data_IF_785731166924
#
_entry.id   IF_785731166924
#
_cell.length_a   1.000
_cell.length_b   1.000
_cell.length_c   1.000
_cell.angle_alpha   90.00
_cell.angle_beta   90.00
_cell.angle_gamma   90.00
#
_symmetry.space_group_name_H-M   'P 1'
#
loop_
_entity.id
_entity.type
_entity.pdbx_description
1 polymer ?
#
# COMPACT_ATOMS: atom_id res chain seq x y z
N UNK A 1 31.14 1.46 1.69
CA UNK A 1 30.22 0.52 2.03
C UNK A 1 29.65 -0.24 1.19
N UNK A 2 29.36 -1.70 1.61
CA UNK A 2 28.89 -2.58 0.85
C UNK A 2 27.67 -1.95 0.46
N UNK A 3 26.75 -2.13 -0.84
CA UNK A 3 25.58 -1.90 -1.28
C UNK A 3 24.62 -2.97 -0.34
N UNK A 4 23.73 -2.74 0.31
CA UNK A 4 22.74 -3.35 1.07
C UNK A 4 21.58 -3.74 0.30
N UNK A 5 21.26 -5.15 0.25
CA UNK A 5 20.26 -5.98 -0.49
C UNK A 5 19.54 -6.25 -0.36
N UNK A 6 18.41 -6.26 -0.94
CA UNK A 6 16.68 -6.94 -0.19
C UNK A 6 16.72 -7.86 -1.64
N UNK A 7 14.96 -8.10 -0.94
CA UNK A 7 14.01 -9.39 -1.46
C UNK A 7 13.09 -8.26 -0.91
N UNK A 8 12.13 -8.66 -1.34
CA UNK A 8 10.17 -8.25 -1.44
C UNK A 8 9.22 -9.46 -1.82
N UNK A 9 8.89 -9.83 -0.74
CA UNK A 9 8.44 -11.06 -0.74
C UNK A 9 6.73 -10.60 -0.58
N UNK A 10 5.72 -10.88 -1.79
CA UNK A 10 4.70 -10.13 -1.87
C UNK A 10 4.52 -8.63 -2.29
N UNK A 11 5.47 -8.58 -3.12
CA UNK A 11 5.71 -7.29 -3.49
C UNK A 11 5.15 -6.37 -4.63
N UNK A 12 3.82 -7.16 -5.12
CA UNK A 12 3.02 -6.59 -5.94
C UNK A 12 3.60 -5.82 -7.27
N UNK A 13 3.21 -4.75 -7.22
CA UNK A 13 3.80 -3.54 -8.12
C UNK A 13 5.07 -3.18 -7.72
N UNK A 14 5.51 -3.21 -6.61
CA UNK A 14 6.69 -2.71 -6.24
C UNK A 14 6.62 -1.55 -5.30
N UNK A 15 5.62 -1.85 -4.02
CA UNK A 15 5.40 -0.80 -3.45
C UNK A 15 6.78 -0.49 -2.18
N UNK A 16 7.00 -1.77 -1.70
CA UNK A 16 8.39 -1.78 -0.82
C UNK A 16 9.61 -1.39 -1.39
N UNK A 17 9.75 -2.10 -2.29
CA UNK A 17 10.76 -2.30 -3.52
C UNK A 17 10.97 -0.53 -3.52
N UNK A 18 10.12 -0.06 -4.19
CA UNK A 18 10.12 1.49 -4.49
C UNK A 18 10.71 2.53 -3.70
N UNK A 19 10.33 2.21 -2.42
CA UNK A 19 10.67 3.27 -1.26
C UNK A 19 12.28 2.52 -0.65
N UNK A 20 12.16 1.28 -0.50
CA UNK A 20 13.59 0.86 -0.17
C UNK A 20 14.30 1.30 -1.24
N UNK A 21 14.77 1.02 -2.76
CA UNK A 21 15.27 1.47 -3.69
C UNK A 21 15.45 2.93 -3.35
N UNK A 22 14.18 3.77 -2.95
CA UNK A 22 14.70 5.43 -3.13
C UNK A 22 15.61 5.44 -1.62
N UNK A 23 15.87 4.75 -0.55
CA UNK A 23 16.68 5.05 0.19
C UNK A 23 18.17 4.36 0.42
N UNK A 24 18.32 3.84 -1.17
CA UNK A 24 19.61 3.12 -1.06
C UNK A 24 19.77 2.24 -1.59
N UNK A 25 19.18 1.38 -1.61
CA UNK A 25 19.31 0.05 -1.40
C UNK A 25 19.24 -1.22 -2.80
N UNK A 26 19.83 -1.89 -3.27
CA UNK A 26 19.31 -2.63 -4.01
C UNK A 26 18.52 -3.97 -3.93
N UNK A 27 17.72 -4.08 -4.73
CA UNK A 27 16.16 -4.72 -5.21
C UNK A 27 16.74 -6.04 -5.79
N UNK A 28 17.24 -7.02 -5.36
CA UNK A 28 18.07 -8.26 -5.76
C UNK A 28 16.44 -9.23 -6.31
N UNK A 29 15.38 -9.21 -5.88
CA UNK A 29 14.80 -9.93 -6.49
C UNK A 29 13.29 -9.42 -5.90
N UNK A 30 12.05 -9.74 -6.40
CA UNK A 30 10.59 -9.79 -6.53
C UNK A 30 10.02 -11.08 -6.48
N UNK A 31 8.79 -11.38 -5.20
CA UNK A 31 8.01 -12.46 -5.26
C UNK A 31 6.68 -12.12 -5.36
N UNK A 32 5.57 -12.59 -6.42
CA UNK A 32 4.27 -12.73 -6.24
C UNK A 32 3.33 -13.23 -7.32
N UNK A 33 2.46 -13.96 -6.79
CA UNK A 33 1.74 -14.91 -7.93
C UNK A 33 0.98 -14.11 -8.41
N UNK A 34 0.45 -12.69 -8.70
CA UNK A 34 -0.29 -12.10 -9.16
C UNK A 34 1.09 -11.62 -10.46
N UNK A 35 1.13 -12.37 -11.88
CA UNK A 35 2.00 -12.11 -12.78
C UNK A 35 1.93 -10.59 -13.24
N UNK A 36 0.33 -9.85 -13.55
CA UNK A 36 0.05 -8.51 -14.18
C UNK A 36 1.08 -7.82 -13.56
N UNK A 37 0.97 -7.83 -11.74
CA UNK A 37 1.63 -7.01 -11.07
C UNK A 37 3.02 -6.63 -11.09
N UNK A 38 3.59 -8.61 -11.54
CA UNK A 38 4.89 -8.72 -11.79
C UNK A 38 5.45 -7.63 -12.89
N UNK A 39 4.54 -7.96 -14.02
CA UNK A 39 5.09 -7.05 -15.17
C UNK A 39 5.17 -5.07 -14.60
N UNK A 40 4.36 -4.86 -14.46
CA UNK A 40 4.40 -3.87 -13.33
C UNK A 40 6.01 -3.91 -13.01
N UNK A 41 6.26 -4.24 -11.65
CA UNK A 41 7.46 -4.73 -10.78
C UNK A 41 8.66 -4.56 -11.80
N UNK A 42 8.79 -5.45 -12.99
CA UNK A 42 9.98 -5.25 -14.20
C UNK A 42 9.81 -4.60 -14.82
N UNK A 43 9.17 -3.63 -15.10
CA UNK A 43 8.74 -2.57 -15.70
C UNK A 43 9.65 -1.36 -14.67
N UNK A 44 9.73 -1.27 -13.14
CA UNK A 44 10.43 -0.22 -12.42
C UNK A 44 11.51 -1.22 -11.81
N UNK A 45 12.16 -2.21 -12.23
CA UNK A 45 13.10 -2.77 -11.63
C UNK A 45 13.56 -3.93 -12.56
N UNK A 46 14.17 -3.29 -13.44
CA UNK A 46 14.52 -4.49 -14.60
C UNK A 46 15.95 -4.77 -14.09
N UNK A 47 16.59 -5.06 -13.16
CA UNK A 47 17.67 -5.30 -12.72
C UNK A 47 17.35 -6.51 -11.60
N UNK A 48 16.35 -6.33 -11.00
CA UNK A 48 15.75 -7.36 -10.04
C UNK A 48 15.21 -8.52 -11.13
N UNK A 49 15.37 -9.58 -10.37
CA UNK A 49 14.86 -11.28 -10.42
C UNK A 49 13.18 -10.58 -10.07
N UNK A 50 12.28 -11.24 -11.07
CA UNK A 50 10.86 -11.30 -10.47
C UNK A 50 10.35 -12.76 -10.58
N UNK A 51 10.01 -13.61 -9.44
CA UNK A 51 9.28 -14.66 -9.93
C UNK A 51 8.22 -14.81 -9.20
N UNK A 52 7.65 -14.97 -10.42
CA UNK A 52 5.66 -15.82 -10.47
C UNK A 52 5.77 -16.63 -9.83
N UNK A 53 5.34 -16.83 -8.07
CA UNK A 53 4.77 -18.17 -7.76
C UNK A 53 4.10 -17.55 -6.40
N UNK A 54 3.41 -19.02 -6.21
CA UNK A 54 2.50 -19.14 -4.84
C UNK A 54 3.51 -19.47 -3.81
N UNK A 55 3.80 -18.16 -2.73
CA UNK A 55 4.12 -18.08 -1.33
C UNK A 55 3.46 -19.39 -0.63
N UNK A 56 2.66 -19.68 -1.02
CA UNK A 56 1.41 -20.65 -0.19
C UNK A 56 2.26 -22.19 -0.15
N UNK A 57 2.60 -22.38 -1.46
CA UNK A 57 2.82 -23.39 -1.66
C UNK A 57 3.91 -24.03 -1.78
N UNK A 58 5.10 -22.96 -2.04
CA UNK A 58 6.59 -23.56 -1.90
C UNK A 58 7.10 -24.43 -1.13
N UNK A 59 8.07 -25.34 -1.43
CA UNK A 59 8.58 -26.24 -0.44
C UNK A 59 10.03 -25.30 -0.10
N UNK A 60 10.34 -26.04 0.96
CA UNK A 60 11.33 -25.81 1.73
C UNK A 60 12.90 -25.66 0.87
N UNK A 61 12.54 -26.58 0.27
CA UNK A 61 14.26 -26.97 -0.89
C UNK A 61 13.67 -25.47 -2.45
N UNK A 62 12.76 -25.44 -2.23
CA UNK A 62 12.69 -24.12 -3.52
C UNK A 62 13.41 -22.86 -3.19
N UNK A 63 12.88 -22.35 -1.86
CA UNK A 63 13.50 -21.24 -1.13
C UNK A 63 14.96 -21.67 -0.95
N UNK A 64 15.47 -22.54 -0.54
CA UNK A 64 17.10 -22.71 -0.76
C UNK A 64 17.45 -22.48 -2.14
N UNK A 65 16.87 -22.92 -2.85
CA UNK A 65 17.32 -22.81 -4.77
C UNK A 65 17.17 -21.21 -5.76
N UNK A 66 16.23 -20.35 -4.46
CA UNK A 66 16.01 -19.00 -4.76
C UNK A 66 17.77 -18.14 -4.25
N UNK A 67 17.69 -18.77 -2.85
CA UNK A 67 19.04 -18.05 -2.16
C UNK A 67 20.20 -18.58 -2.75
N UNK A 68 20.20 -19.88 -3.20
CA UNK A 68 21.62 -19.82 -3.85
C UNK A 68 21.63 -18.84 -5.57
N UNK A 69 20.88 -18.90 -5.98
CA UNK A 69 20.38 -18.07 -7.39
C UNK A 69 20.63 -16.38 -6.88
N UNK A 70 20.18 -15.85 -6.05
CA UNK A 70 20.29 -14.59 -5.56
C UNK A 70 21.25 -14.05 -4.53
N UNK A 71 21.96 -15.15 -3.90
CA UNK A 71 22.81 -14.86 -3.11
C UNK A 71 22.76 -13.95 -1.89
N UNK A 72 23.41 -13.65 -0.97
CA UNK A 72 23.32 -12.74 0.14
C UNK A 72 22.67 -11.48 -0.45
N UNK A 73 21.21 -11.16 1.14
CA UNK A 73 20.55 -10.45 0.91
C UNK A 73 20.46 -10.15 2.22
N UNK A 74 20.47 -8.82 2.66
CA UNK A 74 20.91 -8.33 4.23
C UNK A 74 19.06 -7.86 4.89
N UNK A 75 18.34 -7.04 3.60
CA UNK A 75 16.79 -7.19 4.18
C UNK A 75 15.70 -7.92 3.39
N UNK A 76 15.01 -8.37 4.21
CA UNK A 76 13.68 -9.03 3.68
C UNK A 76 12.34 -8.01 3.99
N UNK A 77 12.11 -7.17 2.79
CA UNK A 77 10.69 -6.53 2.49
C UNK A 77 9.20 -7.45 2.46
N UNK A 78 8.14 -7.74 3.07
CA UNK A 78 7.17 -8.81 2.78
C UNK A 78 6.02 -8.10 3.39
N UNK A 79 5.08 -8.16 2.68
CA UNK A 79 3.59 -7.41 2.33
C UNK A 79 2.38 -8.83 2.49
N UNK A 80 2.74 -9.99 3.43
CA UNK A 80 1.57 -10.61 2.87
C UNK A 80 0.00 -10.24 3.29
N UNK A 81 -0.44 -10.84 2.31
CA UNK A 81 -2.45 -10.28 1.68
C UNK A 81 -2.89 -10.83 3.63
N UNK A 82 -3.80 -9.88 3.94
CA UNK A 82 -4.78 -9.88 4.77
C UNK A 82 -6.31 -9.72 4.29
N UNK A 83 -6.66 -10.59 3.43
CA UNK A 83 -7.76 -10.49 3.15
C UNK A 83 -8.96 -11.11 4.32
N UNK A 84 -8.78 -11.28 5.12
CA UNK A 84 -9.49 -12.16 6.37
C UNK A 84 -10.46 -10.72 7.53
N UNK A 85 -9.55 -9.66 7.73
CA UNK A 85 -10.23 -8.59 7.98
C UNK A 85 -10.48 -7.22 7.29
N UNK A 86 -11.01 -7.57 6.01
CA UNK A 86 -11.57 -6.67 5.38
C UNK A 86 -12.82 -6.20 5.59
N UNK A 87 -12.88 -5.07 6.16
CA UNK A 87 -14.30 -4.53 6.60
C UNK A 87 -15.49 -4.36 5.37
N UNK A 88 -14.65 -4.24 4.26
CA UNK A 88 -14.97 -3.90 2.48
C UNK A 88 -15.31 -5.48 1.99
N UNK A 89 -16.08 -6.56 2.49
CA UNK A 89 -16.58 -7.66 2.09
C UNK A 89 -17.46 -8.12 3.22
N UNK A 90 -18.88 -7.72 2.53
CA UNK A 90 -20.04 -8.19 3.30
C UNK A 90 -20.15 -9.86 3.53
N UNK A 91 -20.86 -10.03 5.03
CA UNK A 91 -20.44 -11.51 5.27
C UNK A 91 -20.41 -12.78 4.30
N UNK A 92 -19.09 -12.89 3.73
CA UNK A 92 -18.33 -14.13 3.16
C UNK A 92 -17.50 -14.98 3.99
N UNK A 93 -17.50 -16.43 4.34
CA UNK A 93 -16.99 -16.91 5.60
C UNK A 93 -15.15 -16.18 5.20
N UNK A 94 -14.56 -15.79 6.23
CA UNK A 94 -13.35 -14.55 5.98
C UNK A 94 -12.19 -15.65 6.26
N UNK A 95 -11.49 -16.31 4.59
CA UNK A 95 -10.72 -17.18 4.73
C UNK A 95 -9.47 -16.62 5.84
N UNK A 96 -9.05 -17.58 6.33
CA UNK A 96 -8.03 -17.53 7.83
C UNK A 96 -6.65 -17.83 6.73
N UNK A 97 -6.79 -18.38 5.83
CA UNK A 97 -5.66 -18.84 4.68
C UNK A 97 -4.67 -17.75 4.27
N UNK A 98 -5.52 -16.54 3.97
CA UNK A 98 -4.47 -15.69 3.86
C UNK A 98 -3.09 -14.83 4.44
N UNK A 99 -3.88 -15.13 6.17
CA UNK A 99 -2.99 -14.78 7.02
C UNK A 99 -1.93 -15.82 7.54
N UNK A 100 -2.05 -16.72 7.36
CA UNK A 100 -1.06 -18.21 7.32
C UNK A 100 0.47 -17.57 6.10
N UNK A 101 -0.10 -17.26 5.14
CA UNK A 101 1.09 -16.47 4.57
C UNK A 101 2.06 -16.08 4.94
N UNK A 102 1.41 -15.38 6.55
CA UNK A 102 2.83 -14.38 7.01
C UNK A 102 4.04 -15.46 7.72
N UNK A 103 3.78 -16.70 7.70
CA UNK A 103 4.72 -17.67 8.32
C UNK A 103 5.58 -17.97 6.91
N UNK A 104 5.17 -17.51 6.02
CA UNK A 104 6.68 -17.25 4.69
C UNK A 104 7.76 -16.60 5.23
N UNK A 105 7.45 -15.32 5.81
CA UNK A 105 8.38 -14.76 6.12
C UNK A 105 9.34 -14.82 7.13
N UNK A 106 9.07 -15.78 7.98
CA UNK A 106 9.79 -16.45 8.97
C UNK A 106 10.58 -17.44 7.81
N UNK A 107 9.99 -18.26 7.26
CA UNK A 107 10.44 -19.13 6.44
C UNK A 107 11.92 -18.62 5.26
N UNK A 108 11.44 -17.12 4.95
CA UNK A 108 12.60 -16.95 4.01
C UNK A 108 13.21 -16.57 5.26
N UNK A 109 13.19 -15.93 5.90
CA UNK A 109 14.44 -15.53 7.05
C UNK A 109 15.29 -16.56 7.68
N UNK A 110 14.50 -17.78 7.72
CA UNK A 110 15.43 -18.31 8.37
C UNK A 110 16.50 -19.43 7.13
N UNK A 111 16.09 -19.05 5.40
CA UNK A 111 17.07 -19.73 4.44
C UNK A 111 18.32 -18.64 4.73
N UNK A 112 17.80 -17.43 4.22
CA UNK A 112 18.54 -16.25 3.77
C UNK A 112 19.21 -15.43 4.80
N UNK A 113 18.68 -15.53 6.41
CA UNK A 113 19.24 -15.60 7.18
C UNK A 113 19.65 -13.49 7.23
N UNK A 114 18.59 -12.79 6.63
CA UNK A 114 19.14 -11.57 6.77
C UNK A 114 19.35 -11.06 8.03
N UNK A 115 20.08 -9.70 8.23
CA UNK A 115 19.92 -8.51 9.08
C UNK A 115 18.99 -8.20 9.43
N UNK A 116 17.83 -7.53 8.36
CA UNK A 116 16.94 -6.77 8.81
C UNK A 116 15.17 -7.35 7.89
N UNK A 117 14.64 -7.82 9.04
CA UNK A 117 13.03 -7.99 8.15
C UNK A 117 11.98 -6.76 8.15
N UNK A 118 11.09 -6.50 7.50
CA UNK A 118 10.13 -5.49 7.58
C UNK A 118 8.84 -6.18 6.91
N UNK A 119 7.96 -6.39 7.77
CA UNK A 119 6.49 -6.88 7.31
C UNK A 119 5.72 -5.82 7.44
N UNK A 120 4.89 -5.43 6.73
CA UNK A 120 3.71 -4.38 6.53
C UNK A 120 2.19 -5.40 6.59
N UNK A 121 1.77 -4.69 7.37
CA UNK A 121 0.10 -5.37 7.06
C UNK A 121 -0.84 -4.24 7.76
N UNK A 122 -1.94 -4.83 7.55
CA UNK A 122 -3.61 -3.94 8.36
C UNK A 122 -3.56 -4.09 9.79
N UNK A 123 -4.10 -2.72 10.79
CA UNK A 123 -4.52 -2.86 11.57
C UNK A 123 -4.86 -4.30 12.50
N UNK A 124 -5.34 -5.15 11.75
CA UNK A 124 -6.12 -6.48 12.50
C UNK A 124 -5.48 -7.36 12.16
N UNK A 125 -4.34 -7.20 11.55
CA UNK A 125 -3.41 -8.40 11.87
C UNK A 125 -2.70 -9.02 12.99
N UNK A 126 -3.01 -7.74 13.76
CA UNK A 126 -3.01 -8.17 15.65
C UNK A 126 -3.74 -9.31 16.00
N UNK A 127 -4.96 -9.50 15.35
CA UNK A 127 -6.22 -10.18 15.81
C UNK A 127 -5.93 -11.57 14.89
N UNK A 128 -5.06 -11.80 14.45
CA UNK A 128 -4.70 -12.70 13.94
C UNK A 128 -4.08 -14.01 15.24
N UNK A 129 -4.97 -15.03 15.37
CA UNK A 129 -4.95 -16.15 16.14
C UNK A 129 -3.12 -16.58 16.74
N UNK A 130 -2.48 -17.06 15.26
CA UNK A 130 -0.91 -16.69 15.34
C UNK A 130 -0.09 -16.06 15.53
N UNK A 131 -0.52 -14.39 15.52
CA UNK A 131 -0.06 -13.09 16.24
C UNK A 131 1.45 -13.25 17.07
N UNK A 132 1.29 -13.66 17.94
CA UNK A 132 2.13 -13.81 18.98
C UNK A 132 3.21 -15.23 19.00
N UNK A 133 2.34 -15.90 18.78
CA UNK A 133 3.42 -17.14 17.75
C UNK A 133 4.31 -16.59 17.03
N UNK A 134 4.45 -16.22 16.16
CA UNK A 134 4.96 -15.44 14.61
C UNK A 134 5.81 -14.66 14.97
N UNK A 135 5.66 -13.74 16.32
CA UNK A 135 6.76 -12.90 17.00
C UNK A 135 7.45 -13.62 17.68
N UNK A 136 7.12 -14.35 18.16
CA UNK A 136 7.73 -15.56 19.59
C UNK A 136 9.09 -16.37 18.46
N UNK A 137 8.90 -16.95 16.99
CA UNK A 137 9.26 -17.32 16.33
C UNK A 137 10.52 -16.79 16.05
N UNK A 138 9.90 -15.49 15.18
CA UNK A 138 10.98 -14.53 14.56
C UNK A 138 12.25 -14.49 16.01
N UNK A 139 11.78 -14.05 17.08
CA UNK A 139 12.48 -13.73 18.15
C UNK A 139 13.96 -15.05 18.19
N UNK A 140 12.87 -16.03 18.58
CA UNK A 140 13.86 -17.66 18.84
C UNK A 140 14.94 -17.70 17.35
N UNK A 141 14.18 -16.71 16.63
CA UNK A 141 15.76 -17.23 14.88
C UNK A 141 16.46 -16.00 15.38
N UNK A 142 16.68 -15.32 16.15
CA UNK A 142 17.84 -14.21 16.63
C UNK A 142 17.03 -12.90 16.23
N UNK A 143 16.39 -12.38 15.83
CA UNK A 143 15.40 -11.00 15.40
C UNK A 143 14.94 -10.82 17.03
N UNK A 144 15.64 -9.28 17.25
CA UNK A 144 14.89 -8.03 18.12
C UNK A 144 13.44 -7.48 17.46
N UNK A 145 12.25 -6.68 17.79
CA UNK A 145 11.26 -6.65 17.23
C UNK A 145 10.64 -5.35 17.65
N UNK A 146 10.38 -4.20 16.83
CA UNK A 146 9.36 -3.39 17.24
C UNK A 146 8.67 -3.31 16.20
N UNK A 147 7.44 -2.71 17.17
CA UNK A 147 5.97 -2.76 16.56
C UNK A 147 5.24 -1.83 16.14
N UNK A 148 4.74 -1.06 15.33
CA UNK A 148 4.71 0.28 15.20
C UNK A 148 3.88 0.79 14.10
N UNK A 149 2.75 1.42 14.76
CA UNK A 149 1.60 2.00 14.00
C UNK A 149 2.02 2.87 13.06
N UNK A 150 1.60 3.24 11.47
CA UNK A 150 2.11 4.24 10.46
C UNK A 150 1.07 4.81 9.79
N UNK A 151 1.18 6.11 9.81
CA UNK A 151 0.41 6.90 8.99
C UNK A 151 1.17 7.28 7.62
N UNK A 152 0.79 6.95 6.49
CA UNK A 152 1.16 7.91 5.40
C UNK A 152 0.89 9.00 5.24
N UNK A 153 0.48 10.08 5.80
CA UNK A 153 -0.07 11.28 5.80
C UNK A 153 0.99 11.93 6.32
N UNK A 154 1.64 11.18 7.48
CA UNK A 154 3.09 11.78 8.45
C UNK A 154 4.12 11.61 7.63
N UNK A 155 4.04 11.24 6.44
CA UNK A 155 5.31 10.67 5.76
C UNK A 155 5.30 11.43 3.89
N UNK A 156 4.60 12.36 3.85
CA UNK A 156 4.33 13.11 2.75
C UNK A 156 3.44 12.42 1.96
N UNK A 157 2.80 11.65 2.23
CA UNK A 157 1.99 10.98 1.32
C UNK A 157 -0.05 11.75 1.30
N UNK A 158 -0.12 11.97 0.46
CA UNK A 158 -1.64 13.28 0.68
C UNK A 158 -2.90 12.19 1.03
N UNK A 159 -2.56 10.63 1.89
CA UNK A 159 -3.83 10.14 2.01
C UNK A 159 -3.25 9.24 4.00
N UNK A 160 -4.97 8.94 4.07
CA UNK A 160 -4.48 8.65 5.91
C UNK A 160 -4.20 7.38 5.63
N UNK A 161 -3.64 6.44 4.85
CA UNK A 161 -3.14 5.16 5.33
C UNK A 161 -2.56 4.71 6.00
N UNK A 162 -3.72 3.93 7.35
CA UNK A 162 -2.98 3.60 8.52
C UNK A 162 -2.45 1.95 7.92
N UNK A 163 -1.66 1.82 8.69
CA UNK A 163 -0.59 -0.25 8.62
C UNK A 163 0.14 -0.46 9.58
N UNK A 164 0.14 -1.45 10.26
CA UNK A 164 1.03 -1.96 11.01
C UNK A 164 2.45 -2.31 10.78
N UNK A 165 3.34 -1.92 11.07
CA UNK A 165 4.75 -2.66 10.75
C UNK A 165 5.80 -3.41 11.87
N UNK A 166 6.20 -4.17 11.56
CA UNK A 166 7.04 -5.37 12.18
C UNK A 166 8.50 -4.93 11.60
N UNK A 167 9.23 -4.48 12.58
CA UNK A 167 10.44 -3.94 12.27
C UNK A 167 11.61 -5.15 12.77
N UNK A 168 12.02 -5.62 12.52
CA UNK A 168 12.99 -6.56 13.07
C UNK A 168 14.46 -6.58 12.54
N UNK A 169 15.35 -6.35 13.37
CA UNK A 169 16.86 -6.94 13.94
C UNK A 169 17.59 -7.14 14.56
N UNK A 170 18.64 -8.13 13.86
CA UNK A 170 19.52 -9.35 14.56
C UNK A 170 20.79 -8.52 15.31
N UNK A 171 21.00 -7.25 15.51
CA UNK A 171 21.72 -6.66 15.68
C UNK A 171 21.76 -5.94 16.79
N UNK A 172 20.99 -5.42 16.71
CA UNK A 172 20.14 -4.66 18.17
C UNK A 172 18.35 -4.12 18.07
N UNK A 173 17.51 -3.42 19.02
CA UNK A 173 16.06 -3.23 19.27
C UNK A 173 16.12 -2.47 18.37
N UNK A 174 15.08 -2.79 17.11
CA UNK A 174 14.82 -1.12 16.82
C UNK A 174 14.21 -0.12 16.50
N UNK A 175 14.76 1.21 16.19
CA UNK A 175 14.21 2.42 16.74
C UNK A 175 13.24 2.51 15.60
N UNK A 176 12.20 3.41 17.23
CA UNK A 176 10.83 4.04 15.97
C UNK A 176 11.23 4.70 15.32
N UNK A 177 10.45 4.42 13.89
CA UNK A 177 10.33 5.52 12.81
C UNK A 177 9.62 6.79 13.15
N UNK A 178 10.21 7.98 13.11
CA UNK A 178 10.03 9.29 13.34
C UNK A 178 9.77 9.96 11.67
N UNK A 179 8.01 10.09 11.58
CA UNK A 179 7.27 10.83 11.02
C UNK A 179 7.98 12.32 10.38
N UNK A 180 8.39 12.64 9.26
CA UNK A 180 9.38 12.95 8.42
C UNK A 180 8.94 14.49 7.90
N UNK A 181 7.07 14.54 8.10
CA UNK A 181 6.42 16.08 8.40
C UNK A 181 5.28 15.94 8.81
N UNK A 182 5.05 17.56 9.26
CA UNK A 182 4.23 18.06 10.46
C UNK A 182 3.19 18.26 9.86
N UNK A 183 2.86 18.81 9.02
CA UNK A 183 2.12 19.08 8.32
C UNK A 183 1.30 18.21 7.22
N UNK A 184 0.19 17.33 7.03
CA UNK A 184 -0.34 16.46 6.10
C UNK A 184 -0.95 16.97 4.49
N UNK A 185 -0.23 16.36 3.14
CA UNK A 185 -0.49 16.71 2.40
C UNK A 185 -2.43 16.78 2.27
N UNK A 186 -3.04 17.62 1.34
CA UNK A 186 -4.41 17.63 1.09
C UNK A 186 -4.09 16.78 0.04
N UNK A 187 -5.64 15.74 -0.58
CA UNK A 187 -6.01 15.35 -1.08
C UNK A 187 -6.04 16.05 -3.01
N UNK A 188 -6.39 17.52 -2.84
CA UNK A 188 -6.00 18.25 -4.00
C UNK A 188 -4.53 18.23 -4.61
N UNK A 189 -3.69 18.15 -3.42
CA UNK A 189 -2.31 17.80 -3.86
C UNK A 189 -2.18 17.03 -4.97
N UNK A 190 -2.96 15.99 -5.18
CA UNK A 190 -2.46 14.20 -6.03
C UNK A 190 -3.78 14.52 -7.31
N UNK A 191 -4.41 15.38 -7.39
CA UNK A 191 -5.88 15.18 -8.02
C UNK A 191 -5.77 16.10 -8.79
N UNK A 192 -5.59 15.60 -10.23
CA UNK A 192 -5.90 17.09 -11.38
C UNK A 192 -7.48 17.50 -11.33
N UNK A 193 -7.33 18.62 -11.05
CA UNK A 193 -8.96 19.52 -11.17
C UNK A 193 -8.60 19.97 -12.19
N UNK A 194 -7.41 20.00 -13.17
CA UNK A 194 -7.92 21.06 -14.41
C UNK A 194 -7.41 19.90 -15.49
N UNK A 195 -7.24 18.89 -15.39
CA UNK A 195 -7.33 17.85 -16.65
C UNK A 195 -8.39 17.47 -17.41
N UNK A 196 -8.07 17.03 -18.44
CA UNK A 196 -8.76 16.67 -19.48
C UNK A 196 -10.06 15.44 -19.98
N UNK A 197 -9.92 14.73 -18.28
CA UNK A 197 -10.91 13.93 -17.80
C UNK A 197 -12.38 13.96 -18.11
N UNK A 198 -12.89 12.71 -19.02
CA UNK A 198 -14.25 13.51 -18.95
C UNK A 198 -15.41 13.18 -17.74
N UNK A 199 -15.98 14.49 -17.73
CA UNK A 199 -17.00 14.19 -16.61
C UNK A 199 -18.36 13.89 -17.11
N UNK A 200 -19.11 13.86 -15.80
CA UNK A 200 -20.68 13.28 -16.44
C UNK A 200 -21.38 13.87 -15.40
N UNK A 201 -22.43 14.51 -15.56
CA UNK A 201 -23.62 15.17 -14.88
C UNK A 201 -23.73 14.32 -13.55
N UNK A 202 -23.60 15.10 -12.52
CA UNK A 202 -23.60 14.06 -11.15
C UNK A 202 -25.25 14.14 -11.03
N UNK A 203 -26.44 14.53 -11.33
CA UNK A 203 -27.66 14.41 -11.25
C UNK A 203 -28.00 13.21 -13.06
N UNK A 204 -28.42 12.44 -13.02
CA UNK A 204 -29.23 11.91 -13.96
C UNK A 204 -30.35 10.90 -13.84
N UNK A 205 -31.02 10.79 -14.29
CA UNK A 205 -31.92 10.07 -14.15
C UNK A 205 -31.63 8.43 -13.61
N UNK A 206 -30.52 7.77 -13.92
CA UNK A 206 -30.00 6.38 -13.56
C UNK A 206 -29.43 6.48 -12.09
N UNK A 207 -28.74 7.98 -11.85
CA UNK A 207 -27.75 8.22 -10.91
C UNK A 207 -28.50 7.20 -9.50
N UNK A 208 -27.85 6.49 -8.80
CA UNK A 208 -28.26 6.06 -7.28
C UNK A 208 -28.74 6.76 -6.37
N UNK A 209 -30.01 7.01 -5.71
CA UNK A 209 -30.32 8.15 -4.54
C UNK A 209 -29.36 7.89 -4.04
N UNK A 210 -28.96 7.30 -3.52
CA UNK A 210 -27.77 7.41 -1.86
C UNK A 210 -26.41 8.03 -2.26
N UNK A 211 -25.82 8.08 -3.68
CA UNK A 211 -25.07 9.16 -4.12
C UNK A 211 -25.64 10.48 -4.11
N UNK A 212 -26.75 11.24 -4.97
CA UNK A 212 -27.11 12.25 -4.46
C UNK A 212 -27.23 12.44 -3.08
N UNK A 213 -27.83 11.81 -2.34
CA UNK A 213 -27.93 12.12 -1.18
C UNK A 213 -26.51 12.91 -0.39
N UNK A 214 -25.69 11.87 -0.55
CA UNK A 214 -24.17 12.06 -0.06
C UNK A 214 -23.33 13.39 -0.81
N UNK A 215 -23.60 13.77 -2.18
CA UNK A 215 -23.27 14.80 -2.89
C UNK A 215 -24.26 16.10 -2.25
N UNK A 216 -25.68 15.85 -1.84
CA UNK A 216 -26.25 17.22 -0.96
C UNK A 216 -25.60 17.50 0.18
N UNK A 217 -25.25 16.74 0.66
CA UNK A 217 -24.68 16.58 2.20
C UNK A 217 -23.59 17.32 2.46
N UNK A 218 -22.64 16.95 1.28
CA UNK A 218 -21.56 17.56 0.53
C UNK A 218 -21.50 19.51 0.80
N UNK A 219 -22.51 19.61 -0.51
CA UNK A 219 -22.57 20.40 -0.66
C UNK A 219 -23.11 21.56 0.11
N UNK A 220 -24.41 21.14 1.38
CA UNK A 220 -24.50 21.78 2.08
C UNK A 220 -23.78 22.39 3.54
N UNK A 221 -22.70 21.40 3.41
CA UNK A 221 -21.65 21.82 4.13
C UNK A 221 -20.55 22.72 3.88
N UNK A 222 -20.09 22.41 2.09
CA UNK A 222 -19.03 22.83 1.74
C UNK A 222 -19.01 24.19 1.13
N UNK A 223 -20.67 24.43 0.65
CA UNK A 223 -20.93 25.14 -0.32
C UNK A 223 -21.18 24.94 -1.26
N UNK A 224 -21.88 25.56 -2.51
CA UNK A 224 -22.26 25.28 -4.05
C UNK A 224 -21.12 24.90 -5.07
N UNK A 225 -20.00 25.68 -4.71
CA UNK A 225 -18.72 26.43 -5.43
C UNK A 225 -17.73 25.53 -5.03
N UNK A 226 -17.56 24.56 -3.54
CA UNK A 226 -16.46 24.62 -3.78
C UNK A 226 -16.23 22.32 -4.16
N UNK A 227 -15.25 22.29 -5.03
CA UNK A 227 -15.04 20.54 -5.31
C UNK A 227 -14.95 19.75 -3.96
N UNK A 228 -15.82 18.90 -4.14
CA UNK A 228 -15.17 17.30 -2.80
C UNK A 228 -15.33 16.20 -3.92
N UNK A 229 -15.17 15.16 -2.90
CA UNK A 229 -15.20 13.55 -3.02
C UNK A 229 -16.09 12.83 -2.52
N UNK A 230 -16.82 12.29 -3.84
CA UNK A 230 -17.87 11.47 -2.75
C UNK A 230 -16.92 10.20 -2.36
N UNK A 231 -17.19 9.28 -1.64
CA UNK A 231 -16.52 8.18 -1.19
C UNK A 231 -17.49 7.16 -1.28
N UNK A 232 -17.46 5.87 -2.13
CA UNK A 232 -18.07 4.71 -2.35
C UNK A 232 -17.77 3.97 -1.12
N UNK A 233 -18.21 2.94 -0.79
CA UNK A 233 -18.24 1.91 -0.15
C UNK A 233 -17.09 2.11 1.28
N UNK A 234 -17.50 3.04 2.21
CA UNK A 234 -16.92 4.11 3.15
C UNK A 234 -17.99 2.83 4.60
N UNK A 235 -17.33 2.66 5.37
CA UNK A 235 -17.61 1.81 6.68
C UNK A 235 -17.94 3.13 7.61
N UNK A 236 -17.02 4.15 7.71
CA UNK A 236 -16.66 4.99 8.94
C UNK A 236 -17.74 6.13 8.82
N UNK A 237 -19.30 5.55 8.27
CA UNK A 237 -20.35 6.62 9.34
C UNK A 237 -19.88 8.24 8.28
N UNK A 238 -18.65 8.57 8.13
CA UNK A 238 -18.35 9.87 7.43
C UNK A 238 -19.35 10.24 6.52
N UNK A 239 -20.66 10.51 6.14
CA UNK A 239 -21.69 11.06 5.30
C UNK A 239 -21.46 11.06 3.55
N UNK A 240 -20.29 9.96 3.54
CA UNK A 240 -20.28 9.01 2.24
C UNK A 240 -19.35 10.17 1.45
N UNK A 241 -18.49 11.63 2.01
CA UNK A 241 -17.80 12.17 1.42
C UNK A 241 -16.81 12.85 2.00
N UNK A 242 -15.82 13.78 1.39
CA UNK A 242 -14.33 14.32 1.92
C UNK A 242 -14.00 15.73 1.33
N UNK A 243 -13.82 16.27 2.24
CA UNK A 243 -13.03 17.59 1.72
C UNK A 243 -11.74 17.39 0.66
N UNK A 244 -11.33 18.28 -0.15
CA UNK A 244 -10.09 18.34 -0.82
C UNK A 244 -8.73 18.60 0.17
N UNK A 245 -9.45 19.60 1.15
CA UNK A 245 -8.02 19.92 2.16
C UNK A 245 -7.62 18.98 3.19
N UNK A 246 -8.05 17.74 3.12
CA UNK A 246 -7.40 17.03 3.59
C UNK A 246 -7.29 15.76 3.15
N UNK A 247 -6.15 14.76 3.97
CA UNK A 247 -5.74 13.76 3.03
C UNK A 247 -6.22 12.82 2.40
N UNK A 248 -6.67 11.92 1.88
CA UNK A 248 -7.53 11.05 0.75
C UNK A 248 -7.57 9.92 2.26
N UNK A 249 -9.23 9.63 1.98
CA UNK A 249 -9.38 8.33 3.04
C UNK A 249 -8.30 7.11 2.17
N UNK A 250 -7.99 6.06 2.99
CA UNK A 250 -7.53 4.72 2.05
C UNK A 250 -7.74 4.24 0.76
N UNK A 251 -7.03 4.39 0.17
CA UNK A 251 -7.07 3.62 -1.84
C UNK A 251 -7.48 2.02 -0.86
N UNK A 252 -8.32 1.60 -1.70
CA UNK A 252 -8.48 0.16 -1.49
C UNK A 252 -8.63 -0.23 -3.19
N UNK A 253 -8.63 -1.46 -2.94
CA UNK A 253 -8.32 -2.72 -4.51
C UNK A 253 -9.81 -2.09 -5.14
N UNK A 254 -10.90 -1.54 -4.08
CA UNK A 254 -11.90 -0.91 -5.33
C UNK A 254 -11.95 0.45 -5.78
N UNK A 255 -12.06 0.75 -6.86
CA UNK A 255 -12.69 2.11 -7.44
C UNK A 255 -13.64 2.83 -6.19
N UNK A 256 -13.40 3.99 -5.06
CA UNK A 256 -14.17 4.42 -4.00
C UNK A 256 -14.02 6.21 -4.54
N UNK A 257 -13.94 7.05 -5.18
CA UNK A 257 -13.67 8.30 -4.88
C UNK A 257 -13.68 8.85 -5.99
N UNK A 258 -15.03 9.60 -6.03
CA UNK A 258 -15.32 10.27 -7.18
C UNK A 258 -15.58 11.86 -6.81
N UNK A 259 -14.60 12.52 -7.74
CA UNK A 259 -14.62 14.33 -7.63
C UNK A 259 -15.93 14.45 -8.05
N UNK A 260 -16.45 15.58 -7.49
CA UNK A 260 -17.84 16.55 -7.90
C UNK A 260 -17.02 17.60 -7.62
N UNK A 261 -17.67 18.78 -8.90
CA UNK A 261 -17.27 19.82 -9.01
C UNK A 261 -18.07 20.63 -9.46
N UNK A 262 -18.50 22.31 -9.34
CA UNK A 262 -19.81 22.72 -10.26
C UNK A 262 -19.58 22.78 -12.02
N UNK A 263 -20.53 22.71 -12.78
CA UNK A 263 -20.43 22.14 -13.69
C UNK A 263 -20.31 23.77 -14.71
N UNK A 264 -20.39 25.09 -14.21
CA UNK A 264 -20.36 26.27 -14.56
C UNK A 264 -22.00 26.64 -15.33
N UNK A 265 -22.90 25.52 -15.05
CA UNK A 265 -24.27 25.73 -15.85
C UNK A 265 -25.16 25.53 -14.46
N UNK A 266 -24.96 25.60 -13.42
CA UNK A 266 -25.68 25.90 -12.05
C UNK A 266 -25.70 24.48 -11.34
N UNK A 267 -25.20 23.46 -12.20
CA UNK A 267 -24.78 22.00 -12.35
C UNK A 267 -24.13 21.54 -11.48
N UNK A 268 -23.80 20.43 -11.14
CA UNK A 268 -22.40 19.78 -10.58
C UNK A 268 -22.18 18.64 -11.58
N UNK A 269 -21.15 18.16 -11.82
CA UNK A 269 -20.39 17.19 -12.65
C UNK A 269 -19.66 16.35 -11.57
N UNK A 270 -19.49 15.24 -12.38
CA UNK A 270 -18.71 14.28 -11.60
C UNK A 270 -17.85 13.37 -12.47
N UNK A 271 -16.58 12.68 -11.90
CA UNK A 271 -15.77 11.75 -12.12
C UNK A 271 -15.07 10.70 -11.38
N UNK A 272 -14.88 9.48 -11.61
CA UNK A 272 -13.99 8.36 -10.75
C UNK A 272 -12.51 9.26 -11.21
N UNK A 273 -11.57 9.39 -9.57
CA UNK A 273 -10.14 9.70 -9.82
C UNK A 273 -9.72 8.71 -10.12
N UNK A 274 -8.49 9.48 -11.36
CA UNK A 274 -7.57 8.37 -12.41
C UNK A 274 -6.69 7.64 -12.09
N UNK A 275 -6.06 6.21 -11.99
CA UNK A 275 -4.90 5.68 -11.90
C UNK A 275 -3.69 6.42 -11.66
N UNK A 276 -3.46 7.62 -12.90
CA UNK A 276 -2.49 8.52 -12.11
C UNK A 276 -2.25 9.44 -11.00
N UNK A 277 -3.54 9.60 -10.73
CA UNK A 277 -4.10 10.43 -9.37
C UNK A 277 -4.15 9.58 -8.02
N UNK A 278 -4.11 8.62 -8.21
CA UNK A 278 -4.63 7.26 -7.16
C UNK A 278 -2.75 7.15 -6.96
N UNK A 279 -1.88 7.13 -7.98
CA UNK A 279 -0.27 6.98 -8.30
C UNK A 279 0.18 7.87 -7.11
N UNK A 280 0.40 9.61 -7.75
CA UNK A 280 0.38 10.32 -7.01
C UNK A 280 -0.26 10.37 -5.75
N UNK A 281 -1.28 9.61 -5.41
CA UNK A 281 -2.01 9.69 -4.02
C UNK A 281 -1.44 8.66 -2.97
N UNK A 282 -0.61 7.95 -3.47
CA UNK A 282 0.06 6.90 -3.00
C UNK A 282 1.56 7.17 -2.45
N UNK A 283 1.81 8.42 -3.17
CA UNK A 283 3.18 8.45 -3.16
C UNK A 283 4.32 8.01 -3.71
N UNK A 284 3.68 7.36 -5.08
CA UNK A 284 4.86 6.89 -6.12
C UNK A 284 5.47 7.82 -6.74
N UNK A 285 6.57 8.18 -6.86
CA UNK A 285 7.58 8.96 -7.79
C UNK A 285 6.77 8.92 -8.78
N UNK A 286 6.91 10.50 -9.97
CA UNK A 286 6.16 10.26 -11.53
C UNK A 286 6.68 9.33 -12.30
N UNK A 287 7.97 9.20 -12.20
CA UNK A 287 8.71 8.27 -13.22
C UNK A 287 8.22 6.50 -13.16
N UNK A 288 7.48 6.41 -12.27
CA UNK A 288 7.03 5.56 -11.80
C UNK A 288 5.67 4.47 -12.40
N UNK A 289 6.23 3.98 -13.50
CA UNK A 289 5.64 3.09 -14.75
C UNK A 289 4.31 2.34 -14.14
N UNK A 290 2.67 2.22 -14.57
CA UNK A 290 1.87 1.72 -14.32
C UNK A 290 0.92 1.51 -15.71
N UNK A 291 1.44 0.97 -16.89
CA UNK A 291 1.54 0.89 -17.94
C UNK A 291 0.67 -0.37 -18.05
N UNK A 292 0.59 -1.92 -17.58
CA UNK A 292 -0.22 -3.14 -17.46
C UNK A 292 -1.46 -2.92 -17.30
N UNK A 293 -2.28 -3.49 -17.34
CA UNK A 293 -3.54 -3.90 -16.85
C UNK A 293 -4.71 -2.56 -17.18
N UNK A 294 -6.15 -2.77 -17.20
CA UNK A 294 -7.09 -2.16 -17.21
C UNK A 294 -7.34 -1.40 -15.97
N UNK A 295 -8.16 -0.32 -16.15
CA UNK A 295 -8.10 1.03 -14.97
C UNK A 295 -8.48 0.07 -13.61
N UNK A 296 -9.10 -0.88 -13.64
CA UNK A 296 -9.53 -1.41 -12.89
C UNK A 296 -8.69 -2.26 -11.82
N UNK A 297 -8.09 -3.14 -13.02
CA UNK A 297 -6.77 -3.83 -12.10
C UNK A 297 -5.86 -2.80 -11.82
N UNK A 298 -5.52 -1.63 -12.34
CA UNK A 298 -4.44 -0.78 -11.65
C UNK A 298 -4.91 0.12 -10.66
N UNK A 299 -6.28 0.08 -10.31
CA UNK A 299 -7.00 0.75 -9.12
C UNK A 299 -6.29 -0.81 -8.23
N UNK A 300 -6.53 -1.73 -8.43
CA UNK A 300 -6.31 -2.92 -7.42
C UNK A 300 -4.81 -3.16 -7.18
N UNK A 301 -4.13 -2.91 -8.09
CA UNK A 301 -2.59 -3.00 -7.58
C UNK A 301 -2.14 -1.68 -6.95
N UNK A 302 -3.00 -0.34 -7.68
CA UNK A 302 -2.22 0.55 -6.28
C UNK A 302 -2.99 0.31 -4.95
N UNK A 303 -4.22 -0.26 -4.63
CA UNK A 303 -5.00 -0.25 -2.98
C UNK A 303 -3.87 -1.50 -2.52
N UNK A 304 -3.57 -2.46 -3.14
CA UNK A 304 -2.67 -3.67 -2.78
C UNK A 304 -1.05 -2.88 -2.25
N UNK A 305 -0.51 -2.00 -2.65
CA UNK A 305 0.65 -1.33 -2.99
C UNK A 305 0.93 -0.49 -1.33
N UNK A 306 1.93 -0.97 -0.65
CA UNK A 306 2.71 0.46 0.39
C UNK A 306 3.35 1.32 -0.52
N UNK A 307 3.15 2.55 0.41
CA UNK A 307 3.02 3.78 0.34
C UNK A 307 4.64 4.29 0.52
N UNK A 308 5.57 3.83 -0.80
CA UNK A 308 6.69 4.33 -1.02
C UNK A 308 7.39 4.57 -0.13
N UNK A 309 6.83 6.62 0.35
CA UNK A 309 7.70 7.29 1.11
C UNK A 309 7.68 6.81 2.64
N UNK A 310 6.29 5.87 2.86
CA UNK A 310 7.10 5.20 4.20
C UNK A 310 7.76 4.14 4.85
N UNK A 311 7.61 3.63 3.50
CA UNK A 311 8.88 2.48 3.13
C UNK A 311 10.34 3.11 3.38
N UNK A 312 10.50 4.13 2.42
CA UNK A 312 11.46 5.16 2.57
C UNK A 312 12.18 5.19 4.02
N UNK A 313 11.07 5.73 4.82
CA UNK A 313 11.83 6.33 5.99
C UNK A 313 11.90 5.42 7.08
N UNK A 314 11.37 4.08 6.80
CA UNK A 314 11.45 2.74 7.24
C UNK A 314 12.73 2.35 7.05
N UNK A 315 13.14 2.35 5.98
CA UNK A 315 14.59 1.51 5.83
C UNK A 315 15.79 2.73 5.82
N UNK A 316 15.71 3.88 5.58
CA UNK A 316 16.34 4.53 6.33
C UNK A 316 16.72 4.45 7.56
N UNK A 317 15.96 4.36 8.84
CA UNK A 317 16.12 4.80 10.00
C UNK A 317 16.64 3.04 10.28
N UNK A 318 16.54 1.88 10.00
CA UNK A 318 17.16 0.87 10.60
C UNK A 318 18.43 0.75 9.74
N UNK A 319 18.54 1.27 9.00
CA UNK A 319 20.24 1.22 8.02
C UNK A 319 21.13 2.97 9.13
N UNK A 320 20.46 3.58 9.33
CA UNK A 320 21.41 5.06 10.10
C UNK A 320 22.58 4.72 10.83
N UNK A 321 22.42 3.62 11.30
CA UNK A 321 24.12 3.12 11.96
C UNK A 321 24.49 2.07 10.87
N UNK A 322 25.26 1.91 9.82
CA UNK A 322 25.85 1.16 9.36
C UNK A 322 26.55 1.90 8.23
#
# INVERSE_FOLDING_TARGET
MNTIRAIDLFCGIGGNSCGARAAGIDIAAGFDKWALAGQVFQDNFPEARFYNVDLAILSRRQIHHFHETIGHVDLILASPECTSHSVARGASPKDKASLRLSWNVWRFAEVFQPRWVVVENVPAFRLWEHYRHFLEIMQRSGYRVLEQMLVASAFGVPQRRRRLYLLFDRDREPRAVVPCRYEPLPASYAINLNGSYRYTPLVTANRAARTLVRAQNAIDVLGRDTPFLLVYYGSDKAGGWQSLDTPLRTITTLDRFALVRPDGRGGHEMRMLQPPELKKAMGFPPEFVINHGNRREQIKMLGNAVCPPVMQAIVQTLIADT
#
